data_IF_285705306961
#
_entry.id   IF_285705306961
#
_cell.length_a   1.000
_cell.length_b   1.000
_cell.length_c   1.000
_cell.angle_alpha   90.00
_cell.angle_beta   90.00
_cell.angle_gamma   90.00
#
_symmetry.space_group_name_H-M   'P 1'
#
loop_
_entity.id
_entity.type
_entity.pdbx_description
1 polymer ?
#
# COMPACT_ATOMS: atom_id res chain seq x y z
N UNK A 1 -12.23 -6.69 -7.67
CA UNK A 1 -12.88 -6.12 -8.20
C UNK A 1 -12.42 -6.36 -9.67
N UNK A 2 -13.08 -6.21 -11.07
CA UNK A 2 -12.53 -6.11 -12.08
C UNK A 2 -12.00 -5.13 -12.76
N UNK A 3 -11.09 -4.73 -13.91
CA UNK A 3 -10.19 -3.77 -13.89
C UNK A 3 -11.10 -2.94 -14.59
N UNK A 4 -12.19 -3.07 -15.67
CA UNK A 4 -13.18 -2.32 -16.52
C UNK A 4 -13.78 -1.44 -15.34
N UNK A 5 -14.36 -2.29 -14.46
CA UNK A 5 -15.37 -1.66 -13.10
C UNK A 5 -14.61 -0.63 -12.97
N UNK A 6 -13.51 -0.44 -12.77
CA UNK A 6 -12.79 0.20 -11.88
C UNK A 6 -12.68 1.33 -12.97
N UNK A 7 -12.40 1.60 -14.04
CA UNK A 7 -12.05 2.27 -15.74
C UNK A 7 -13.43 2.95 -15.67
N UNK A 8 -14.56 2.15 -15.68
CA UNK A 8 -15.62 2.94 -15.81
C UNK A 8 -16.39 3.82 -14.53
N UNK A 9 -15.63 3.60 -13.58
CA UNK A 9 -16.18 5.11 -12.46
C UNK A 9 -15.04 5.72 -12.14
N UNK A 10 -13.69 5.45 -12.58
CA UNK A 10 -12.68 6.25 -12.03
C UNK A 10 -12.02 6.53 -13.79
N UNK A 11 -12.48 6.38 -15.06
CA UNK A 11 -11.96 6.88 -15.91
C UNK A 11 -9.94 6.48 -15.91
N UNK A 12 -9.41 7.43 -16.48
CA UNK A 12 -7.99 7.27 -17.12
C UNK A 12 -7.38 7.23 -15.37
N UNK A 13 -7.99 7.70 -14.35
CA UNK A 13 -7.10 7.39 -13.11
C UNK A 13 -7.59 6.06 -12.17
N UNK A 14 -7.99 5.27 -12.93
CA UNK A 14 -8.04 3.59 -12.50
C UNK A 14 -6.77 2.90 -12.65
N UNK A 15 -5.51 3.66 -13.16
CA UNK A 15 -3.97 3.13 -12.99
C UNK A 15 -3.91 3.31 -11.82
N UNK A 16 -4.43 4.20 -11.11
CA UNK A 16 -3.61 4.42 -9.77
C UNK A 16 -4.10 2.91 -8.48
N UNK A 17 -5.28 2.31 -8.84
CA UNK A 17 -5.81 1.60 -8.70
C UNK A 17 -5.18 0.00 -9.36
N UNK A 18 -5.51 0.10 -10.14
CA UNK A 18 -4.93 -1.42 -10.78
C UNK A 18 -3.80 -1.46 -10.68
N UNK A 19 -2.67 -1.01 -10.82
CA UNK A 19 -1.00 -1.02 -10.82
C UNK A 19 -0.75 -0.75 -9.16
N UNK A 20 0.58 -1.39 -9.08
CA UNK A 20 1.15 -1.16 -7.88
C UNK A 20 2.53 -0.31 -8.60
N UNK A 21 3.27 -0.11 -6.91
CA UNK A 21 4.68 0.21 -7.42
C UNK A 21 5.34 -0.83 -6.16
N UNK A 22 6.81 -0.95 -6.96
CA UNK A 22 8.05 -2.12 -5.77
C UNK A 22 8.54 -0.81 -5.26
N UNK A 23 8.19 -0.20 -4.22
CA UNK A 23 8.88 0.82 -3.28
C UNK A 23 9.46 0.11 -2.22
N UNK A 24 10.97 0.63 -2.46
CA UNK A 24 12.03 0.00 -0.86
C UNK A 24 12.74 0.86 -0.72
N UNK A 25 12.67 1.10 0.65
CA UNK A 25 12.73 2.47 1.22
C UNK A 25 14.47 2.64 1.79
N UNK A 26 15.56 2.50 0.46
CA UNK A 26 16.86 2.51 1.43
C UNK A 26 17.06 3.75 2.48
N UNK A 27 16.97 4.90 1.90
CA UNK A 27 16.97 6.02 2.49
C UNK A 27 17.12 6.25 3.99
N UNK A 28 15.58 5.23 4.30
CA UNK A 28 15.07 5.18 5.29
C UNK A 28 15.93 4.50 6.24
N UNK A 29 16.36 3.26 5.42
CA UNK A 29 17.26 2.03 6.41
C UNK A 29 18.85 2.56 6.34
N UNK A 30 19.16 3.49 5.54
CA UNK A 30 20.68 4.45 5.99
C UNK A 30 20.57 5.52 7.07
N UNK A 31 19.33 5.78 7.04
CA UNK A 31 18.99 7.05 8.46
C UNK A 31 19.00 6.35 9.54
N UNK A 32 18.94 5.18 10.13
CA UNK A 32 18.88 4.05 11.02
C UNK A 32 17.18 4.70 11.89
N UNK A 33 16.21 4.84 10.65
CA UNK A 33 15.06 4.73 10.78
C UNK A 33 14.33 3.14 11.48
N UNK A 34 14.07 2.89 12.78
CA UNK A 34 13.41 1.51 13.23
C UNK A 34 11.83 1.73 12.79
N UNK A 35 11.43 0.63 12.39
CA UNK A 35 9.95 0.87 11.80
C UNK A 35 9.06 -0.01 13.13
N UNK A 36 8.39 0.84 13.66
CA UNK A 36 7.29 -0.07 14.81
C UNK A 36 6.35 -0.97 14.01
N UNK A 37 6.40 -0.83 13.06
CA UNK A 37 5.55 -2.23 12.19
C UNK A 37 6.30 -2.75 11.11
N UNK A 38 7.04 -3.16 10.77
CA UNK A 38 7.80 -4.05 9.71
C UNK A 38 7.06 -5.23 8.74
N UNK A 39 6.12 -5.76 9.32
CA UNK A 39 5.07 -6.65 8.55
C UNK A 39 4.21 -5.91 8.31
N UNK A 40 3.63 -5.73 7.58
CA UNK A 40 2.00 -5.82 7.06
C UNK A 40 0.99 -5.81 7.82
N UNK A 41 1.16 -7.29 8.03
CA UNK A 41 -0.08 -7.89 9.03
C UNK A 41 -0.37 -6.93 10.39
N UNK A 42 0.33 -7.28 11.09
CA UNK A 42 0.22 -6.84 12.34
C UNK A 42 -0.08 -4.97 12.24
N UNK A 43 0.26 -4.11 11.25
CA UNK A 43 0.34 -2.86 10.76
C UNK A 43 -1.42 -2.91 10.38
N UNK A 44 -2.23 -3.71 9.77
CA UNK A 44 -3.55 -3.83 9.30
C UNK A 44 -4.08 -4.33 10.89
N UNK A 45 -3.92 -5.22 11.70
CA UNK A 45 -4.33 -5.76 13.08
C UNK A 45 -4.90 -4.16 13.54
N UNK A 46 -3.52 -3.29 13.51
CA UNK A 46 -3.15 -2.13 14.71
C UNK A 46 -4.67 -1.13 13.99
N UNK A 47 -4.18 -0.94 12.75
CA UNK A 47 -5.11 0.36 12.12
C UNK A 47 -6.66 -0.18 11.53
N UNK A 48 -6.96 -0.95 12.18
CA UNK A 48 -8.19 -1.86 11.71
C UNK A 48 -9.01 -2.33 12.88
N UNK A 49 -8.12 -2.38 13.99
CA UNK A 49 -8.73 -2.65 15.52
C UNK A 49 -9.13 -4.44 15.35
N UNK A 50 -8.90 -4.95 14.30
CA UNK A 50 -8.50 -6.04 13.96
C UNK A 50 -7.92 -7.04 14.89
N UNK A 51 -7.77 -7.68 15.80
CA UNK A 51 -7.25 -8.66 16.37
C UNK A 51 -7.10 -9.74 15.36
#
# INVERSE_FOLDING_TARGET
VPAFAIRALYGDMAQVVTTGVRMVPRRLEALGYEWRWPELEPALCDATGRR
#
